data_IF_723222695181
#
_entry.id   IF_723222695181
#
_cell.length_a   1.000
_cell.length_b   1.000
_cell.length_c   1.000
_cell.angle_alpha   90.00
_cell.angle_beta   90.00
_cell.angle_gamma   90.00
#
_symmetry.space_group_name_H-M   'P 1'
#
loop_
_entity.id
_entity.type
_entity.pdbx_description
1 polymer ?
#
# COMPACT_ATOMS: atom_id res chain seq x y z
N UNK A 1 -4.65 -10.07 13.82
CA UNK A 1 -3.77 -9.92 13.74
C UNK A 1 -3.32 -8.41 14.16
N UNK A 2 -2.46 -7.90 15.06
CA UNK A 2 -2.35 -6.18 15.30
C UNK A 2 -1.20 -5.81 14.57
N UNK A 3 -0.88 -4.81 13.82
CA UNK A 3 0.43 -3.83 13.09
C UNK A 3 1.38 -3.78 14.32
N UNK A 4 2.25 -3.63 14.69
CA UNK A 4 3.00 -2.99 15.82
C UNK A 4 3.96 -2.35 15.20
N UNK A 5 4.44 -1.42 15.47
CA UNK A 5 5.34 -0.33 15.68
C UNK A 5 6.67 -0.98 15.76
N UNK A 6 7.76 -0.74 14.88
CA UNK A 6 9.00 -1.47 15.05
C UNK A 6 9.04 -2.62 14.40
N UNK A 7 7.68 -3.57 14.80
CA UNK A 7 7.94 -4.66 13.40
C UNK A 7 8.14 -4.69 12.10
N UNK A 8 8.47 -6.29 11.36
CA UNK A 8 8.38 -6.45 10.46
C UNK A 8 7.04 -5.62 9.79
N UNK A 9 6.53 -4.80 8.28
CA UNK A 9 5.23 -3.94 7.88
C UNK A 9 5.26 -5.62 7.38
N UNK A 10 3.88 -6.17 7.43
CA UNK A 10 2.98 -7.20 6.84
C UNK A 10 3.07 -7.23 5.47
N UNK A 11 3.42 -8.17 4.79
CA UNK A 11 3.32 -7.97 3.14
C UNK A 11 1.98 -7.99 2.87
N UNK A 12 2.47 -7.46 1.62
CA UNK A 12 1.17 -7.29 0.52
C UNK A 12 1.43 -7.00 -0.67
N UNK A 13 0.41 -7.66 -1.64
CA UNK A 13 0.40 -7.77 -2.99
C UNK A 13 -0.37 -7.20 -3.58
N UNK A 14 -1.08 -6.55 -4.85
CA UNK A 14 -1.98 -6.38 -5.59
C UNK A 14 -2.13 -5.18 -6.54
N UNK A 15 -3.29 -5.37 -7.23
CA UNK A 15 -2.96 -4.31 -8.65
C UNK A 15 -3.50 -3.26 -7.88
N UNK A 16 -2.44 -1.96 -8.67
CA UNK A 16 -2.99 -0.76 -8.30
C UNK A 16 -2.20 0.51 -9.52
N UNK A 17 -3.17 1.85 -9.98
CA UNK A 17 -3.26 2.48 -10.88
C UNK A 17 -1.66 3.10 -10.34
N UNK A 18 -0.83 3.20 -11.16
CA UNK A 18 0.37 3.84 -11.34
C UNK A 18 0.82 4.56 -12.87
N UNK A 19 0.67 5.83 -12.88
CA UNK A 19 0.77 6.71 -14.04
C UNK A 19 -0.04 6.24 -14.71
N UNK A 20 -1.56 5.96 -14.52
CA UNK A 20 -2.78 5.81 -15.35
C UNK A 20 -2.95 4.54 -15.53
N UNK A 21 -2.07 3.18 -15.22
CA UNK A 21 -2.15 2.21 -15.95
C UNK A 21 -1.86 0.95 -14.88
N UNK A 22 -2.59 0.31 -14.88
CA UNK A 22 -3.40 -1.08 -14.16
C UNK A 22 -1.46 -1.70 -14.00
N UNK A 23 -0.98 -1.88 -12.25
CA UNK A 23 0.09 -2.75 -12.40
C UNK A 23 0.44 -3.76 -11.01
N UNK A 24 0.87 -4.82 -11.07
CA UNK A 24 0.89 -5.64 -10.11
C UNK A 24 1.60 -4.82 -9.01
N UNK A 25 1.79 -4.64 -7.66
CA UNK A 25 3.27 -4.26 -6.96
C UNK A 25 2.96 -4.94 -5.70
N UNK A 26 3.91 -5.25 -5.09
CA UNK A 26 4.31 -5.61 -3.81
C UNK A 26 4.76 -4.80 -2.83
N UNK A 27 4.79 -5.44 -1.29
CA UNK A 27 5.50 -4.05 -0.70
C UNK A 27 7.12 -4.32 -1.02
N UNK A 28 7.57 -6.03 -1.45
CA UNK A 28 9.05 -6.19 -1.24
C UNK A 28 9.58 -5.21 -2.50
N UNK A 29 9.03 -4.71 -3.86
CA UNK A 29 9.34 -4.02 -4.99
C UNK A 29 10.20 -2.47 -4.10
N UNK A 30 9.97 -2.27 -3.13
CA UNK A 30 10.15 -0.82 -2.73
C UNK A 30 11.12 -0.74 -1.78
N UNK A 31 11.80 -1.81 -1.42
CA UNK A 31 13.38 -2.48 -0.45
C UNK A 31 14.27 -1.07 -0.73
N UNK A 32 14.42 -0.74 0.28
CA UNK A 32 15.75 -0.10 0.20
C UNK A 32 14.68 1.53 0.37
N UNK A 33 13.84 2.04 -0.01
CA UNK A 33 12.90 3.12 -0.09
C UNK A 33 12.71 3.33 0.80
N UNK A 34 12.46 4.69 1.67
CA UNK A 34 10.96 4.69 2.68
C UNK A 34 9.95 4.69 1.98
N UNK A 35 8.45 4.08 2.68
CA UNK A 35 7.62 3.45 1.91
C UNK A 35 6.29 4.53 3.24
N UNK A 36 5.47 4.87 2.57
CA UNK A 36 4.23 5.59 3.50
C UNK A 36 3.05 5.19 2.46
N UNK A 37 2.33 4.27 3.80
CA UNK A 37 0.76 3.55 3.07
C UNK A 37 0.02 4.00 3.81
N UNK A 38 -0.93 4.59 3.16
CA UNK A 38 -2.65 5.39 4.02
C UNK A 38 -3.69 4.86 3.41
N UNK A 39 -4.46 4.90 4.25
CA UNK A 39 -5.95 4.13 3.89
C UNK A 39 -6.89 5.10 3.95
N UNK A 40 -7.86 4.79 3.41
CA UNK A 40 -9.21 6.06 2.90
C UNK A 40 -10.10 5.26 2.67
N UNK A 41 -11.76 5.43 3.39
CA UNK A 41 -12.45 4.76 3.45
C UNK A 41 -12.95 4.41 2.58
N UNK A 42 -13.88 5.11 1.43
CA UNK A 42 -14.31 4.31 -0.21
C UNK A 42 -13.79 5.68 -0.87
N UNK A 43 -13.47 5.36 -2.20
CA UNK A 43 -13.67 6.02 -3.06
C UNK A 43 -14.97 6.89 -3.25
N UNK A 44 -15.08 8.81 -3.51
CA UNK A 44 -16.47 9.28 -4.37
C UNK A 44 -17.29 8.62 -3.20
N UNK A 45 -17.22 9.09 -2.43
CA UNK A 45 -18.43 9.36 -1.03
C UNK A 45 -18.49 11.16 -1.32
N UNK A 46 -20.06 11.40 -1.19
CA UNK A 46 -20.64 12.66 -1.15
C UNK A 46 -19.82 12.80 0.59
N UNK A 47 -19.96 14.35 0.60
CA UNK A 47 -19.80 15.24 2.00
C UNK A 47 -20.73 15.24 2.70
#
# INVERSE_FOLDING_TARGET
MAVNVGQKAPAFAGKAVVGGAFKDIKLEDYKGKWVVLWFYPLAFTPV
#
